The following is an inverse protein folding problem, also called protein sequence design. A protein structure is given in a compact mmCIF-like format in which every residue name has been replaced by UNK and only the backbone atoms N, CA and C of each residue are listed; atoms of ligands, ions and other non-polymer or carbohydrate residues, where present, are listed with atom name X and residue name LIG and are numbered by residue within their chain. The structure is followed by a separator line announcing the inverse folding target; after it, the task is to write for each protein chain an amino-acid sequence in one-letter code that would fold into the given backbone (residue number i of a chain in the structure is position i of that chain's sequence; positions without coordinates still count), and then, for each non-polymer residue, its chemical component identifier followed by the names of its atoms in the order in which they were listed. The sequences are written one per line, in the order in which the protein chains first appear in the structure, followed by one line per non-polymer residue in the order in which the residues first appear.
data_IF_386999651304
#
_entry.id   IF_386999651304
#
_cell.length_a   1.000
_cell.length_b   1.000
_cell.length_c   1.000
_cell.angle_alpha   90.00
_cell.angle_beta   90.00
_cell.angle_gamma   90.00
#
_symmetry.space_group_name_H-M   'P 1'
#
loop_
_entity.id
_entity.type
_entity.pdbx_description
1 polymer ?
#
# COMPACT_ATOMS: atom_id res chain seq x y z
N UNK A 1 -18.70 17.83 -9.31
CA UNK A 1 -18.69 16.54 -8.64
C UNK A 1 -16.97 16.69 -8.27
N UNK A 2 -16.66 16.59 -6.35
CA UNK A 2 -15.51 16.33 -5.97
C UNK A 2 -14.70 15.46 -6.56
N UNK A 3 -13.30 15.30 -7.39
CA UNK A 3 -12.69 14.61 -7.44
C UNK A 3 -11.43 14.11 -6.41
N UNK A 4 -12.06 12.65 -6.06
CA UNK A 4 -11.58 12.25 -5.10
C UNK A 4 -11.13 10.57 -4.89
N UNK A 5 -9.96 10.38 -4.03
CA UNK A 5 -9.10 9.71 -4.45
C UNK A 5 -8.55 8.71 -2.99
N UNK A 6 -8.83 7.40 -3.25
CA UNK A 6 -8.14 7.07 -1.63
C UNK A 6 -7.33 6.11 -2.23
N UNK A 7 -6.28 5.76 -0.82
CA UNK A 7 -5.12 5.38 -0.98
C UNK A 7 -5.07 4.66 0.37
N UNK A 8 -4.73 3.45 -0.20
CA UNK A 8 -4.68 1.85 0.60
C UNK A 8 -3.93 1.36 1.07
N UNK A 9 -2.93 1.89 2.10
CA UNK A 9 -1.91 1.10 2.65
C UNK A 9 -1.50 0.09 3.38
N UNK A 10 -0.14 -0.77 3.20
CA UNK A 10 -0.13 -1.99 3.74
C UNK A 10 1.47 -1.66 4.06
N UNK A 11 1.67 -2.27 5.08
CA UNK A 11 3.28 -2.49 5.44
C UNK A 11 3.76 -4.16 5.31
N UNK A 12 5.36 -3.95 5.35
CA UNK A 12 6.08 -5.22 4.58
C UNK A 12 7.12 -5.27 6.29
N UNK A 13 7.50 -6.16 7.25
CA UNK A 13 8.54 -5.45 7.94
C UNK A 13 9.40 -6.38 7.99
N UNK A 14 10.30 -6.04 8.41
CA UNK A 14 11.63 -6.88 8.38
C UNK A 14 11.49 -8.41 9.23
N UNK A 15 12.37 -9.19 8.51
CA UNK A 15 12.01 -10.83 8.42
C UNK A 15 13.63 -11.46 9.21
N UNK A 16 14.61 -10.59 9.41
CA UNK A 16 15.86 -11.00 10.03
C UNK A 16 16.77 -11.60 9.23
N UNK A 17 16.29 -12.02 8.11
CA UNK A 17 17.10 -13.51 7.21
C UNK A 17 17.59 -12.73 6.43
N UNK A 18 16.41 -12.30 5.43
CA UNK A 18 16.53 -11.92 4.01
C UNK A 18 15.90 -10.05 3.35
N UNK A 19 15.07 -9.59 4.33
CA UNK A 19 14.49 -8.52 4.35
C UNK A 19 14.78 -7.92 5.50
N UNK A 20 15.67 -6.73 5.42
CA UNK A 20 16.49 -5.68 6.48
C UNK A 20 15.27 -4.34 6.10
N UNK A 21 14.62 -3.95 5.27
CA UNK A 21 14.09 -2.82 5.17
C UNK A 21 12.40 -3.12 5.91
N UNK A 22 11.85 -1.93 6.37
CA UNK A 22 10.99 -1.28 6.86
C UNK A 22 9.62 -0.95 5.42
N UNK A 23 8.86 -1.57 4.84
CA UNK A 23 8.33 -0.61 3.67
C UNK A 23 6.47 -0.45 3.83
N UNK A 24 6.23 0.60 3.69
CA UNK A 24 4.98 1.17 3.74
C UNK A 24 4.51 1.02 2.27
N UNK A 25 3.89 0.70 1.68
CA UNK A 25 3.26 0.87 0.32
C UNK A 25 1.69 0.63 0.00
N UNK A 26 1.37 0.89 -0.85
CA UNK A 26 -0.19 0.71 -1.38
C UNK A 26 -0.86 1.32 -2.64
N UNK A 27 -1.63 1.53 -2.77
CA UNK A 27 -2.60 1.43 -4.02
C UNK A 27 -3.37 3.02 -3.88
N UNK A 28 -3.40 3.55 -4.89
CA UNK A 28 -4.54 5.25 -5.65
C UNK A 28 -5.38 4.72 -6.04
N UNK A 29 -6.65 4.96 -5.71
CA UNK A 29 -7.98 4.71 -6.88
C UNK A 29 -8.50 5.66 -6.49
N UNK A 30 -9.17 6.13 -7.74
CA UNK A 30 -10.22 7.04 -7.57
C UNK A 30 -11.55 6.28 -7.35
N UNK A 31 -12.24 7.51 -6.03
CA UNK A 31 -13.36 6.72 -5.64
C UNK A 31 -14.29 6.25 -6.23
N UNK A 32 -14.87 6.82 -7.17
CA UNK A 32 -15.77 6.52 -8.31
C UNK A 32 -15.50 4.84 -8.57
N UNK A 33 -14.13 4.80 -9.54
CA UNK A 33 -13.49 3.45 -10.04
C UNK A 33 -14.03 2.48 -8.77
N UNK A 34 -13.30 2.99 -7.71
CA UNK A 34 -13.04 1.96 -6.56
C UNK A 34 -14.44 1.68 -6.46
N UNK A 35 -15.65 2.12 -6.01
CA UNK A 35 -17.19 1.86 -5.24
C UNK A 35 -17.87 0.94 -6.84
N UNK A 36 -17.64 1.74 -7.80
CA UNK A 36 -18.40 0.91 -8.32
C UNK A 36 -17.86 -0.40 -9.79
N UNK A 37 -16.64 -0.39 -9.64
CA UNK A 37 -15.57 -0.90 -10.82
C UNK A 37 -14.61 -2.49 -9.90
N UNK A 38 -13.90 -1.47 -8.87
CA UNK A 38 -12.95 -2.46 -8.48
C UNK A 38 -13.35 -3.64 -7.11
N UNK A 39 -14.40 -3.17 -6.58
CA UNK A 39 -14.76 -3.68 -5.62
C UNK A 39 -16.02 -4.75 -6.09
N UNK A 40 -16.94 -4.39 -7.10
CA UNK A 40 -17.50 -5.15 -7.35
C UNK A 40 -16.46 -6.66 -8.56
N UNK A 41 -15.78 -6.09 -8.82
CA UNK A 41 -14.73 -7.11 -9.71
C UNK A 41 -14.10 -8.19 -8.62
N UNK A 42 -13.13 -7.52 -7.91
CA UNK A 42 -12.74 -8.30 -6.55
C UNK A 42 -13.93 -9.28 -5.74
N UNK A 43 -14.98 -8.60 -5.58
CA UNK A 43 -15.85 -9.47 -5.20
C UNK A 43 -16.19 -10.53 -5.88
N UNK A 44 -16.32 -10.12 -7.26
CA UNK A 44 -16.69 -11.69 -8.33
C UNK A 44 -15.12 -12.66 -8.35
N UNK A 45 -14.43 -12.09 -8.67
CA UNK A 45 -13.14 -13.17 -8.38
C UNK A 45 -13.16 -13.50 -6.71
N UNK A 46 -13.15 -13.67 -6.01
CA UNK A 46 -13.48 -14.02 -4.76
C UNK A 46 -14.66 -14.79 -4.77
N UNK A 47 -15.90 -14.99 -5.46
CA UNK A 47 -16.77 -15.59 -5.41
C UNK A 47 -16.40 -17.03 -6.30
N UNK A 48 -15.60 -16.54 -7.52
CA UNK A 48 -15.21 -17.49 -8.56
C UNK A 48 -14.01 -18.10 -7.75
N UNK A 49 -12.99 -18.08 -7.20
CA UNK A 49 -12.34 -18.70 -6.80
C UNK A 49 -13.05 -19.57 -5.18
N UNK A 50 -13.41 -18.72 -3.86
CA UNK A 50 -14.23 -19.46 -2.79
C UNK A 50 -15.54 -19.84 -2.74
N UNK A 51 -16.08 -19.59 -3.86
CA UNK A 51 -17.64 -19.62 -3.80
C UNK A 51 -18.31 -18.52 -3.00
N UNK A 52 -17.16 -17.73 -2.14
CA UNK A 52 -18.04 -16.74 -1.33
C UNK A 52 -17.26 -15.36 -1.43
N UNK A 53 -17.59 -14.26 -0.77
CA UNK A 53 -17.34 -12.67 -1.18
C UNK A 53 -16.60 -12.77 0.84
N UNK A 54 -16.62 -13.22 1.70
CA UNK A 54 -16.16 -12.90 3.09
C UNK A 54 -14.97 -13.20 3.14
N UNK A 55 -14.21 -14.14 2.42
CA UNK A 55 -12.72 -14.78 2.80
C UNK A 55 -11.93 -13.42 2.20
N UNK A 56 -11.29 -13.39 2.93
CA UNK A 56 -10.03 -11.95 2.98
C UNK A 56 -8.96 -12.51 1.86
N UNK A 57 -8.62 -11.74 1.15
CA UNK A 57 -7.58 -11.73 0.16
C UNK A 57 -6.19 -11.61 1.28
N UNK A 58 -5.39 -12.49 1.37
CA UNK A 58 -4.35 -12.40 2.37
C UNK A 58 -2.90 -13.10 1.84
N UNK A 59 -1.83 -11.94 0.77
CA UNK A 59 -1.07 -12.78 -0.08
C UNK A 59 -0.47 -13.89 1.02
N UNK A 60 0.28 -13.47 1.66
CA UNK A 60 0.75 -14.59 2.63
C UNK A 60 0.23 -15.88 2.59
N UNK A 61 -1.30 -15.84 2.73
CA UNK A 61 -1.73 -17.35 3.00
C UNK A 61 -2.32 -17.58 1.86
N UNK A 62 -2.41 -17.06 0.80
CA UNK A 62 -2.58 -17.10 -0.52
C UNK A 62 -1.63 -18.08 -1.17
N UNK A 63 -0.36 -17.35 -0.53
CA UNK A 63 1.40 -18.27 -1.51
C UNK A 63 0.80 -19.90 -0.55
N UNK A 64 0.74 -19.74 0.63
CA UNK A 64 1.41 -20.52 1.60
C UNK A 64 0.05 -21.86 1.15
N UNK A 65 -1.37 -21.56 0.94
CA UNK A 65 -2.32 -22.87 0.66
C UNK A 65 -2.29 -23.79 1.51
N UNK A 66 -1.99 -23.13 3.11
CA UNK A 66 -2.24 -24.55 3.95
C UNK A 66 -3.25 -24.71 4.69
N UNK A 67 -3.42 -23.66 4.95
CA UNK A 67 -4.85 -23.69 5.63
C UNK A 67 -6.34 -23.31 4.70
N UNK A 68 -7.54 -23.62 5.37
CA UNK A 68 -8.75 -23.43 4.95
C UNK A 68 -8.84 -21.54 5.24
N UNK A 69 -9.69 -20.93 4.62
CA UNK A 69 -10.41 -21.41 2.78
C UNK A 69 -9.26 -21.64 1.81
N UNK A 70 -7.79 -21.08 2.19
CA UNK A 70 -6.67 -21.20 1.20
C UNK A 70 -6.23 -22.02 0.38
N UNK A 71 -6.50 -23.37 1.18
CA UNK A 71 -5.95 -24.94 0.59
C UNK A 71 -6.77 -24.56 -1.10
N UNK A 72 -7.78 -23.95 -0.97
CA UNK A 72 -8.13 -24.18 -2.46
C UNK A 72 -7.07 -23.91 -4.03
N UNK A 73 -6.15 -22.82 -3.22
CA UNK A 73 -4.86 -22.48 -4.18
C UNK A 73 -3.91 -23.62 -4.26
N UNK A 74 -3.82 -24.54 -4.00
CA UNK A 74 -3.15 -26.28 -4.29
C UNK A 74 -3.87 -26.71 -5.44
N UNK A 75 -5.20 -26.17 -6.19
CA UNK A 75 -5.67 -26.98 -7.44
C UNK A 75 -4.80 -25.93 -8.21
N UNK A 76 -4.13 -26.39 -9.28
CA UNK A 76 -3.41 -25.17 -10.47
C UNK A 76 -4.21 -24.20 -11.36
N UNK A 77 -5.68 -24.79 -11.13
CA UNK A 77 -6.56 -23.91 -12.43
C UNK A 77 -7.01 -23.14 -11.52
N UNK A 78 -7.26 -23.10 -10.29
CA UNK A 78 -7.73 -21.88 -8.80
C UNK A 78 -6.94 -21.15 -9.04
N UNK A 79 -5.48 -21.51 -8.80
CA UNK A 79 -4.81 -20.82 -8.64
C UNK A 79 -3.95 -19.48 -9.80
N UNK A 80 -4.64 -20.47 -11.21
CA UNK A 80 -4.22 -19.61 -12.07
C UNK A 80 -5.31 -18.51 -12.30
N UNK A 81 -6.22 -19.02 -12.63
CA UNK A 81 -7.85 -18.22 -12.41
C UNK A 81 -7.11 -16.63 -11.15
N UNK A 82 -6.97 -16.83 -10.08
CA UNK A 82 -6.71 -16.12 -9.56
C UNK A 82 -6.10 -15.15 -9.53
N UNK A 83 -4.64 -15.29 -10.13
CA UNK A 83 -3.41 -14.82 -10.48
C UNK A 83 -3.86 -13.71 -11.78
N UNK A 84 -4.49 -14.35 -13.05
CA UNK A 84 -4.86 -13.36 -13.77
C UNK A 84 -6.31 -13.00 -13.36
N UNK A 85 -6.86 -13.05 -12.65
CA UNK A 85 -8.17 -12.00 -11.93
C UNK A 85 -7.16 -10.71 -11.26
N UNK A 86 -6.13 -11.30 -10.60
CA UNK A 86 -5.48 -9.90 -10.08
C UNK A 86 -4.68 -9.18 -11.15
N UNK A 87 -4.24 -9.58 -11.74
CA UNK A 87 -3.35 -9.33 -13.40
C UNK A 87 -4.62 -7.95 -14.06
N UNK A 88 -5.57 -8.68 -13.93
CA UNK A 88 -6.51 -7.50 -14.30
C UNK A 88 -7.91 -6.55 -13.85
N UNK A 89 -7.34 -6.47 -12.74
CA UNK A 89 -7.53 -5.54 -11.96
C UNK A 89 -6.70 -4.59 -11.70
N UNK A 90 -5.25 -4.92 -12.02
CA UNK A 90 -3.71 -4.29 -11.86
C UNK A 90 -3.96 -3.76 -13.40
N UNK A 91 -4.55 -4.05 -14.74
CA UNK A 91 -3.81 -3.71 -15.30
C UNK A 91 -5.57 -2.47 -16.24
N UNK A 92 -6.70 -2.88 -15.83
CA UNK A 92 -7.71 -2.24 -16.26
C UNK A 92 -8.19 -1.05 -15.82
N UNK A 93 -8.10 -0.96 -14.14
CA UNK A 93 -8.67 0.06 -13.51
C UNK A 93 -7.86 1.25 -13.22
N UNK A 94 -6.30 2.03 -14.01
CA UNK A 94 -5.72 2.56 -13.27
C UNK A 94 -5.28 3.02 -12.24
N UNK A 95 -4.53 1.84 -11.75
CA UNK A 95 -4.70 1.66 -10.24
C UNK A 95 -3.04 2.50 -10.33
N UNK A 96 -2.40 3.34 -9.53
CA UNK A 96 -1.47 3.95 -9.50
C UNK A 96 -0.64 3.25 -8.04
N UNK A 97 0.44 3.02 -7.95
CA UNK A 97 0.98 2.81 -6.77
C UNK A 97 2.01 3.76 -6.18
N UNK A 98 2.04 3.70 -4.74
CA UNK A 98 2.99 4.11 -4.42
C UNK A 98 3.94 3.86 -3.22
N UNK A 99 5.25 4.09 -2.39
CA UNK A 99 5.25 3.98 -1.42
C UNK A 99 7.04 4.15 -0.72
N UNK A 100 7.10 3.52 0.70
CA UNK A 100 8.61 4.37 0.95
C UNK A 100 8.95 2.77 1.46
N UNK A 101 10.41 3.07 1.37
CA UNK A 101 10.99 2.14 2.06
C UNK A 101 12.34 2.16 2.72
N UNK A 102 12.85 2.21 4.15
CA UNK A 102 14.21 1.95 4.99
C UNK A 102 14.38 0.74 5.28
N UNK A 103 16.06 0.94 5.26
CA UNK A 103 16.75 0.23 5.78
C UNK A 103 17.15 0.32 7.30
N UNK A 104 16.56 -0.71 8.17
CA UNK A 104 16.59 -0.29 9.35
C UNK A 104 17.69 -0.06 10.51
N UNK A 105 18.51 -0.80 10.12
CA UNK A 105 19.80 -0.84 10.43
C UNK A 105 20.70 0.40 10.01
N UNK A 106 20.44 0.54 8.71
CA UNK A 106 21.56 2.23 8.21
C UNK A 106 20.40 3.34 8.93
N UNK A 107 19.52 3.30 8.94
CA UNK A 107 18.30 4.32 9.32
C UNK A 107 18.64 4.87 11.03
N UNK A 108 19.10 3.71 11.76
CA UNK A 108 19.45 3.63 13.27
C UNK A 108 20.86 4.29 13.28
N UNK A 109 21.84 4.02 12.12
CA UNK A 109 23.02 4.11 12.19
C UNK A 109 23.29 5.90 12.53
N UNK A 110 22.28 5.92 11.22
CA UNK A 110 22.32 7.99 10.74
C UNK A 110 21.91 8.84 11.95
N UNK A 111 20.70 8.42 12.88
CA UNK A 111 19.32 8.98 13.68
C UNK A 111 19.69 8.23 15.13
N UNK A 112 20.91 8.06 15.27
CA UNK A 112 20.90 7.64 16.96
C UNK A 112 21.07 8.17 18.08
N UNK A 113 20.86 9.82 17.25
CA UNK A 113 20.57 10.61 18.47
C UNK A 113 19.55 11.04 18.31
N UNK A 114 18.67 11.77 17.45
CA UNK A 114 17.59 12.09 16.80
C UNK A 114 16.36 12.12 17.15
N UNK A 115 15.37 12.83 17.42
CA UNK A 115 13.88 13.04 17.74
C UNK A 115 13.42 12.24 16.39
N UNK A 116 14.03 11.86 15.37
CA UNK A 116 13.88 11.39 13.89
C UNK A 116 13.60 10.00 14.28
N UNK A 117 14.10 9.31 15.01
CA UNK A 117 14.38 7.91 15.20
C UNK A 117 13.13 7.15 15.04
N UNK A 118 11.99 7.65 14.57
CA UNK A 118 11.00 6.85 14.12
C UNK A 118 10.99 6.35 12.78
N UNK A 119 11.35 5.29 12.18
CA UNK A 119 11.00 4.69 11.15
C UNK A 119 10.04 5.09 10.56
N UNK A 120 8.60 4.44 11.12
CA UNK A 120 7.35 4.71 10.52
C UNK A 120 7.07 6.37 10.46
N UNK A 121 7.47 7.09 11.09
CA UNK A 121 7.41 8.59 11.10
C UNK A 121 7.47 8.67 9.47
N UNK A 122 9.08 8.58 9.08
CA UNK A 122 9.56 8.70 8.13
C UNK A 122 9.14 8.32 6.68
N UNK A 123 8.86 7.24 6.93
CA UNK A 123 8.50 5.99 5.24
C UNK A 123 6.93 7.00 5.55
N UNK A 124 5.96 6.95 6.59
CA UNK A 124 4.48 7.58 6.18
C UNK A 124 4.35 8.89 5.81
N UNK A 125 5.60 9.56 6.36
CA UNK A 125 5.73 11.71 6.12
C UNK A 125 6.14 11.13 4.40
N UNK A 126 6.92 10.69 3.56
CA UNK A 126 6.97 10.14 2.45
C UNK A 126 6.03 9.80 1.47
N UNK A 127 5.37 8.71 1.76
CA UNK A 127 4.03 8.25 1.65
C UNK A 127 2.84 9.30 1.28
N UNK A 128 2.85 10.43 2.21
CA UNK A 128 2.11 11.29 2.28
C UNK A 128 2.05 12.71 1.40
N UNK A 129 3.62 13.03 1.38
CA UNK A 129 4.22 14.05 0.21
C UNK A 129 3.51 13.43 -0.49
N UNK A 130 4.12 12.08 -1.57
CA UNK A 130 4.21 12.01 -2.67
C UNK A 130 2.45 11.71 -3.08
N UNK A 131 1.32 11.18 -2.22
CA UNK A 131 0.04 11.43 -2.09
C UNK A 131 -0.51 12.98 -2.08
N UNK A 132 0.22 13.98 -1.04
CA UNK A 132 -0.21 15.38 -1.59
C UNK A 132 0.34 15.88 -2.84
N UNK A 133 1.13 15.27 -3.65
CA UNK A 133 1.32 15.74 -5.05
C UNK A 133 0.81 14.73 -5.87
N UNK A 134 0.58 13.98 -6.06
CA UNK A 134 -0.69 13.07 -6.91
C UNK A 134 -1.58 14.29 -6.86
N UNK A 135 -2.56 14.45 -5.77
CA UNK A 135 -3.84 14.91 -5.30
C UNK A 135 -4.10 16.67 -6.23
N UNK A 136 -2.44 16.87 -5.84
CA UNK A 136 -2.05 18.15 -6.62
C UNK A 136 -2.29 18.29 -7.95
N UNK A 137 -1.53 17.31 -8.13
CA UNK A 137 -1.53 17.43 -10.25
C UNK A 137 -2.95 16.93 -10.76
N UNK A 138 -3.56 16.08 -9.62
CA UNK A 138 -5.13 15.92 -10.27
C UNK A 138 -6.21 16.72 -9.62
N UNK A 139 -6.10 17.77 -9.51
CA UNK A 139 -6.88 18.62 -8.40
C UNK A 139 -7.67 18.20 -7.93
N UNK A 140 -7.52 17.13 -7.11
CA UNK A 140 -8.22 16.34 -5.89
C UNK A 140 -7.93 16.56 -4.45
N UNK A 141 -8.88 15.72 -3.92
CA UNK A 141 -8.84 15.19 -2.23
C UNK A 141 -8.72 13.75 -2.08
N UNK A 142 -8.08 13.51 -0.94
CA UNK A 142 -8.20 12.05 -0.49
C UNK A 142 -8.08 11.40 0.51
N UNK A 143 -8.57 10.44 1.01
CA UNK A 143 -8.14 9.84 2.07
C UNK A 143 -7.66 8.27 2.22
N UNK A 144 -6.71 8.80 3.11
CA UNK A 144 -6.08 7.40 3.69
C UNK A 144 -6.34 6.18 4.52
N UNK A 145 -6.45 4.45 4.21
CA UNK A 145 -6.37 4.04 4.87
C UNK A 145 -6.00 2.85 5.33
N UNK A 146 -5.40 2.77 6.16
CA UNK A 146 -4.15 1.65 6.99
C UNK A 146 -5.43 0.58 7.75
N UNK A 147 -4.52 -0.47 7.81
CA UNK A 147 -4.30 -1.51 8.15
C UNK A 147 -4.07 -1.31 9.50
N UNK A 148 -5.24 -1.57 10.63
CA UNK A 148 -5.16 -1.27 11.93
C UNK A 148 -4.12 -2.86 12.11
N UNK A 149 -3.15 -2.58 13.64
CA UNK A 149 -2.26 -3.47 13.58
C UNK A 149 -2.86 -3.70 15.26
N UNK A 150 -2.72 -2.86 15.72
CA UNK A 150 -3.06 -2.99 17.30
C UNK A 150 -3.74 -1.60 17.86
N UNK A 151 -3.65 -1.13 19.00
CA UNK A 151 -4.65 -0.20 19.46
C UNK A 151 -3.25 0.64 20.03
N UNK A 152 -2.09 0.68 20.11
CA UNK A 152 -0.96 1.37 20.66
C UNK A 152 -0.29 1.59 19.10
N UNK A 153 0.28 0.65 18.20
CA UNK A 153 0.41 1.25 16.87
C UNK A 153 -0.34 2.11 16.20
N UNK A 154 -1.47 1.72 16.24
CA UNK A 154 -2.72 2.42 15.33
C UNK A 154 -2.34 4.29 16.03
N UNK A 155 -2.82 3.96 16.96
CA UNK A 155 -2.79 5.37 17.74
C UNK A 155 -1.06 6.39 17.37
N UNK A 156 -0.13 5.24 17.72
CA UNK A 156 1.30 6.10 16.84
C UNK A 156 1.03 6.78 15.87
N UNK A 157 1.17 6.08 14.90
CA UNK A 157 0.54 5.64 13.41
C UNK A 157 -0.32 7.24 13.04
N UNK A 158 -1.69 7.01 13.68
CA UNK A 158 -2.16 8.23 13.83
C UNK A 158 -2.17 9.54 14.51
N UNK A 159 -1.52 9.74 15.57
CA UNK A 159 -0.03 11.13 15.95
C UNK A 159 0.52 11.41 15.11
N UNK A 160 1.12 10.13 14.06
CA UNK A 160 1.90 10.68 13.24
C UNK A 160 1.17 11.32 11.90
N UNK A 161 -0.14 11.10 11.80
CA UNK A 161 -0.18 11.53 10.69
C UNK A 161 -0.92 12.94 10.64
N UNK A 162 -1.50 13.07 11.93
CA UNK A 162 -2.07 14.57 12.51
C UNK A 162 -1.02 15.32 12.74
N UNK A 163 0.06 14.91 13.08
CA UNK A 163 1.89 16.03 13.56
C UNK A 163 1.88 16.27 12.08
N UNK A 164 2.34 15.46 11.34
CA UNK A 164 2.41 15.59 9.63
C UNK A 164 1.65 16.85 9.10
N UNK A 165 0.11 17.13 9.08
CA UNK A 165 -0.78 17.27 9.02
C UNK A 165 -0.96 18.64 9.52
N UNK A 166 -0.58 18.78 10.52
CA UNK A 166 -0.57 20.64 11.28
C UNK A 166 0.52 20.76 11.43
N UNK A 167 1.98 20.22 11.39
CA UNK A 167 3.15 21.13 11.09
C UNK A 167 3.52 21.05 9.66
N UNK A 168 3.56 20.18 8.58
CA UNK A 168 3.35 20.61 7.63
C UNK A 168 5.37 19.21 7.61
N UNK A 169 5.76 19.62 6.80
CA UNK A 169 6.94 18.94 6.14
C UNK A 169 8.21 19.94 5.53
N UNK A 170 9.39 19.18 5.46
CA UNK A 170 10.61 20.78 5.07
C UNK A 170 10.16 20.14 3.45
N UNK A 171 8.82 19.99 2.77
CA UNK A 171 8.87 20.00 1.23
C UNK A 171 7.12 20.81 0.87
N UNK A 172 6.28 20.48 2.35
CA UNK A 172 5.34 20.77 1.58
C UNK A 172 4.36 21.88 3.66
N UNK A 173 4.03 22.87 3.52
CA UNK A 173 3.18 23.68 4.65
C UNK A 173 2.35 22.92 4.98
N UNK A 174 1.84 23.15 6.15
CA UNK A 174 0.70 22.67 6.83
C UNK A 174 -0.81 22.55 5.72
N UNK A 175 -0.95 23.60 5.17
CA UNK A 175 -1.97 24.25 4.24
C UNK A 175 -2.32 23.16 2.89
N UNK A 176 -0.96 22.99 2.53
CA UNK A 176 -1.07 21.70 1.15
C UNK A 176 -1.49 20.17 1.59
N UNK A 177 -1.06 20.23 3.00
CA UNK A 177 -1.93 18.72 3.72
C UNK A 177 -3.13 18.99 3.77
N UNK A 178 -3.53 20.31 4.86
CA UNK A 178 -5.08 20.37 5.17
C UNK A 178 -6.01 20.50 3.75
N UNK A 179 -5.53 21.10 2.73
CA UNK A 179 -6.46 20.85 1.63
C UNK A 179 -6.45 19.63 0.96
N UNK A 180 -6.04 19.03 1.05
CA UNK A 180 -6.00 17.64 0.33
C UNK A 180 -6.72 16.50 0.89
N UNK A 181 -6.24 16.22 1.97
CA UNK A 181 -6.38 15.37 2.86
C UNK A 181 -7.82 15.40 3.31
N UNK A 182 -8.31 14.23 3.58
CA UNK A 182 -9.72 14.61 3.88
C UNK A 182 -9.62 13.95 5.61
N UNK A 183 -9.28 12.52 5.41
CA UNK A 183 -8.74 11.96 7.17
C UNK A 183 -8.27 10.96 6.29
N UNK A 184 -7.70 9.99 8.13
CA UNK A 184 -7.16 8.85 8.18
C UNK A 184 -8.17 7.58 8.60
N UNK A 185 -7.90 6.67 7.89
CA UNK A 185 -8.76 5.49 8.71
C UNK A 185 -8.28 4.44 9.22
N UNK A 186 -8.39 3.87 10.04
CA UNK A 186 -7.65 2.58 10.28
C UNK A 186 -9.13 1.61 10.30
N UNK A 187 -8.57 0.45 9.62
CA UNK A 187 -9.30 -0.49 9.59
C UNK A 187 -9.28 -2.02 10.04
N UNK A 188 -9.58 -2.82 10.66
CA UNK A 188 -9.43 -3.90 11.04
C UNK A 188 -9.91 -5.19 10.07
N UNK A 189 -9.38 -6.46 9.89
CA UNK A 189 -9.66 -6.99 8.69
C UNK A 189 -10.83 -7.52 8.95
N UNK A 190 -11.11 -7.83 9.95
CA UNK A 190 -13.02 -7.74 9.67
C UNK A 190 -13.68 -7.13 9.00
N UNK A 191 -13.25 -5.95 8.47
CA UNK A 191 -14.14 -5.38 8.09
C UNK A 191 -14.07 -5.26 6.57
N UNK A 192 -13.00 -6.13 5.96
CA UNK A 192 -13.74 -6.89 5.27
C UNK A 192 -12.92 -5.77 3.69
N UNK A 193 -12.22 -5.09 4.05
CA UNK A 193 -11.68 -4.02 3.18
C UNK A 193 -11.11 -4.41 1.73
N UNK A 194 -11.65 -3.99 0.18
CA UNK A 194 -10.96 -4.78 -0.16
C UNK A 194 -10.08 -3.95 -0.99
N UNK A 195 -9.76 -2.38 -0.85
CA UNK A 195 -8.76 -1.37 -0.80
C UNK A 195 -7.26 -2.34 0.07
N UNK A 196 -7.67 -2.27 1.37
CA UNK A 196 -6.95 -2.89 1.78
C UNK A 196 -6.31 -4.47 1.37
N UNK A 197 -7.03 -5.12 0.86
CA UNK A 197 -7.03 -6.19 0.60
C UNK A 197 -5.57 -6.55 -0.56
N UNK A 198 -6.63 -5.20 -1.26
CA UNK A 198 -5.21 -4.84 -2.72
C UNK A 198 -3.93 -4.68 -2.55
N UNK A 199 -4.09 -3.73 -0.78
CA UNK A 199 -3.07 -3.13 -0.98
C UNK A 199 -1.63 -4.70 -0.27
N UNK A 200 -1.79 -5.37 0.41
CA UNK A 200 -1.50 -6.30 0.68
C UNK A 200 -0.45 -6.55 -0.28
N UNK A 201 -0.50 -7.01 -1.18
CA UNK A 201 -0.21 -7.49 -2.20
C UNK A 201 1.72 -6.47 -2.96
N UNK A 202 1.22 -5.42 -2.24
CA UNK A 202 2.26 -4.45 -2.59
C UNK A 202 3.96 -3.99 -2.02
N UNK A 203 3.70 -3.91 -1.14
CA UNK A 203 4.72 -3.79 -0.09
C UNK A 203 5.95 -4.79 0.11
N UNK A 204 5.28 -6.14 0.22
CA UNK A 204 5.76 -7.49 0.15
C UNK A 204 6.55 -7.42 -0.86
N UNK A 205 5.99 -7.26 -2.02
CA UNK A 205 6.77 -7.45 -3.53
C UNK A 205 7.58 -5.97 -3.77
N UNK A 206 7.31 -5.33 -3.30
CA UNK A 206 8.76 -4.40 -3.39
C UNK A 206 9.40 -4.42 -2.90
N UNK A 207 9.60 -4.22 -1.06
CA UNK A 207 10.23 -4.73 0.21
C UNK A 207 11.44 -6.34 -0.98
N UNK A 208 11.13 -6.96 -1.42
CA UNK A 208 11.67 -7.94 -1.99
C UNK A 208 12.52 -7.76 -2.97
N UNK A 209 12.28 -6.46 -3.85
CA UNK A 209 13.32 -6.19 -4.80
C UNK A 209 13.85 -4.74 -3.76
N UNK A 210 13.70 -4.33 -3.29
CA UNK A 210 14.52 -3.59 -2.12
C UNK A 210 16.16 -4.12 -1.84
N UNK A 211 15.62 -5.92 -1.36
CA UNK A 211 16.11 -6.17 -1.04
C UNK A 211 17.81 -7.35 -1.96
N UNK A 212 17.38 -7.26 -3.55
CA UNK A 212 17.58 -7.97 -4.47
C UNK A 212 17.23 -9.39 -4.33
N UNK A 213 16.10 -9.43 -4.13
CA UNK A 213 15.18 -10.93 -3.86
C UNK A 213 14.76 -10.95 -4.93
N UNK A 214 14.34 -12.02 -5.96
CA UNK A 214 13.27 -12.05 -7.03
C UNK A 214 12.05 -12.19 -6.13
N UNK A 215 10.66 -11.35 -7.22
CA UNK A 215 9.55 -11.45 -6.56
C UNK A 215 8.97 -13.22 -6.82
N UNK A 216 8.19 -12.86 -5.77
CA UNK A 216 7.68 -14.94 -5.49
C UNK A 216 6.81 -14.95 -6.84
N UNK A 217 6.78 -15.83 -7.83
CA UNK A 217 6.01 -16.58 -8.45
C UNK A 217 4.72 -17.30 -8.37
N UNK A 218 3.28 -17.48 -8.81
CA UNK A 218 2.80 -15.94 -9.87
C UNK A 218 3.06 -14.75 -9.00
N UNK A 219 3.45 -13.64 -10.70
CA UNK A 219 3.99 -12.55 -9.64
C UNK A 219 3.03 -11.58 -10.31
N UNK A 220 2.47 -10.16 -9.89
CA UNK A 220 2.14 -8.78 -10.29
C UNK A 220 2.93 -7.89 -10.25
N UNK A 221 4.37 -8.28 -9.86
CA UNK A 221 5.52 -7.06 -9.58
C UNK A 221 5.24 -6.27 -10.94
N UNK A 222 5.31 -6.58 -12.36
CA UNK A 222 5.55 -5.92 -13.14
C UNK A 222 4.51 -5.00 -13.54
N UNK A 223 3.31 -5.30 -12.89
CA UNK A 223 1.95 -4.26 -13.28
C UNK A 223 1.83 -3.25 -12.05
N UNK A 224 2.88 -3.64 -10.67
CA UNK A 224 3.03 -2.58 -9.59
C UNK A 224 4.07 -2.15 -9.96
N UNK A 225 5.09 -2.22 -10.30
CA UNK A 225 5.66 -1.36 -11.02
C UNK A 225 5.94 -0.60 -12.13
N UNK A 226 5.10 -1.14 -12.95
CA UNK A 226 4.23 -0.10 -14.19
C UNK A 226 3.65 0.94 -13.68
N UNK A 227 2.73 0.74 -12.87
CA UNK A 227 1.72 1.51 -11.91
C UNK A 227 2.47 2.69 -11.01
N UNK A 228 3.65 2.36 -10.69
CA UNK A 228 4.36 3.46 -10.19
C UNK A 228 4.22 4.83 -10.33
N UNK A 229 3.84 5.45 -9.68
CA UNK A 229 3.61 6.92 -9.57
C UNK A 229 5.10 7.75 -9.96
N UNK A 230 4.84 8.74 -11.05
CA UNK A 230 6.37 8.93 -11.43
C UNK A 230 6.55 10.50 -11.41
N UNK A 231 5.22 11.35 -10.81
CA UNK A 231 5.09 12.27 -10.36
C UNK A 231 4.73 13.16 -11.67
N UNK A 232 4.81 12.95 -12.84
CA UNK A 232 4.38 13.45 -14.35
C UNK A 232 5.40 13.59 -15.02
N UNK A 233 6.59 13.05 -14.57
CA UNK A 233 7.79 13.38 -14.82
C UNK A 233 9.02 12.44 -15.37
N UNK A 234 8.29 10.98 -15.26
CA UNK A 234 8.73 10.00 -15.27
C UNK A 234 9.90 9.40 -14.05
N UNK A 235 9.79 10.16 -13.07
CA UNK A 235 10.99 10.18 -11.88
C UNK A 235 10.09 9.06 -10.55
N UNK A 236 9.88 7.57 -10.87
CA UNK A 236 9.09 6.63 -10.47
C UNK A 236 10.02 6.90 -8.85
N UNK A 237 11.21 6.44 -9.02
CA UNK A 237 11.98 6.53 -7.74
C UNK A 237 11.82 7.78 -6.53
N UNK A 238 11.41 8.70 -7.10
CA UNK A 238 11.17 10.36 -6.68
C UNK A 238 9.53 10.04 -5.94
N UNK A 239 9.32 9.68 -6.71
CA UNK A 239 7.44 9.99 -6.21
C UNK A 239 6.51 8.40 -6.00
N UNK A 240 7.12 7.43 -6.87
CA UNK A 240 6.46 6.36 -6.60
C UNK A 240 6.88 5.19 -5.40
N UNK A 241 8.31 4.76 -5.61
CA UNK A 241 8.68 4.31 -4.30
C UNK A 241 10.23 5.07 -4.33
N UNK A 242 10.34 5.25 -3.40
CA UNK A 242 11.47 5.81 -2.79
C UNK A 242 12.34 4.83 -1.57
N UNK A 243 13.75 4.41 -1.54
CA UNK A 243 14.16 3.46 -0.86
C UNK A 243 15.22 4.51 -0.25
N UNK A 244 15.20 4.10 1.27
CA UNK A 244 15.79 5.22 2.19
C UNK A 244 16.87 4.40 2.56
N UNK A 245 18.36 4.67 3.39
CA UNK A 245 19.54 4.12 3.33
C UNK A 245 18.73 3.53 5.13
#
# INVERSE_FOLDING_TARGET
MSNEYYLFLDESKPNGSNIHHLCLAGVIIKKETYENEVVPEVRALKHRVFNNTDTILHESEIRASRIPPYTVFRQSEIRAEFWKGMENIFRNYNLTTLGASIHISDFKSYYNDSELNDEYYIVLQIVLENFVHFLRSHNAKGQVYIEGINTTDDTRLRNTYHKIVANGTLYYSPNAFQDRLLNINFLIKADNNIGLQLADFIPGTLNRSCNGLSPKQPSIYPLIDAALYDGGHGLKQRFGFKILP
#
